data_IF_298144622300
#
_entry.id   IF_298144622300
#
_cell.length_a   1.000
_cell.length_b   1.000
_cell.length_c   1.000
_cell.angle_alpha   90.00
_cell.angle_beta   90.00
_cell.angle_gamma   90.00
#
_symmetry.space_group_name_H-M   'P 1'
#
loop_
_entity.id
_entity.type
_entity.pdbx_description
1 polymer ?
#
# COMPACT_ATOMS: atom_id res chain seq x y z
N UNK A 1 16.15 4.82 -8.21
CA UNK A 1 17.57 4.11 -7.54
C UNK A 1 18.78 4.27 -8.12
N UNK A 2 19.07 4.88 -9.20
CA UNK A 2 20.25 5.56 -10.09
C UNK A 2 20.65 6.60 -9.12
N UNK A 3 20.18 7.44 -8.18
CA UNK A 3 21.09 8.29 -7.25
C UNK A 3 21.44 7.69 -6.02
N UNK A 4 20.56 6.37 -5.72
CA UNK A 4 20.98 5.84 -3.81
C UNK A 4 22.76 4.94 -4.75
N UNK A 5 22.57 4.62 -6.10
CA UNK A 5 23.31 3.37 -6.51
C UNK A 5 24.72 4.51 -6.58
N UNK A 6 24.80 5.71 -7.66
CA UNK A 6 25.58 6.79 -7.73
C UNK A 6 26.14 7.12 -6.23
N UNK A 7 24.90 7.39 -4.76
CA UNK A 7 25.70 8.06 -3.67
C UNK A 7 26.38 6.78 -3.37
N UNK A 8 26.36 5.66 -3.26
CA UNK A 8 27.06 4.29 -2.58
C UNK A 8 28.75 4.03 -3.34
N UNK A 9 28.61 4.63 -4.19
CA UNK A 9 29.91 4.76 -5.46
C UNK A 9 30.71 5.64 -4.49
N UNK A 10 30.43 6.72 -4.76
CA UNK A 10 31.14 8.01 -4.13
C UNK A 10 31.56 8.02 -2.81
N UNK A 11 30.44 7.05 -2.12
CA UNK A 11 30.94 7.24 -0.53
C UNK A 11 31.80 5.48 -0.35
N UNK A 12 32.30 4.68 -1.16
CA UNK A 12 33.25 4.01 -1.20
C UNK A 12 34.35 4.74 -1.71
N UNK A 13 34.88 5.62 -2.18
CA UNK A 13 35.57 5.93 -3.19
C UNK A 13 36.52 7.16 -2.39
N UNK A 14 35.79 7.51 -1.28
CA UNK A 14 35.97 8.83 0.12
C UNK A 14 35.63 9.98 -0.15
N UNK A 15 35.03 10.12 -1.40
CA UNK A 15 34.39 11.91 -1.80
C UNK A 15 32.70 11.42 -1.21
N UNK A 16 32.08 11.14 -0.49
CA UNK A 16 30.70 10.63 -0.39
C UNK A 16 30.31 11.88 0.73
N UNK A 17 30.85 13.30 0.98
CA UNK A 17 30.31 13.73 1.59
C UNK A 17 29.87 15.49 0.84
N UNK A 18 30.19 15.29 -0.25
CA UNK A 18 29.36 16.36 -1.35
C UNK A 18 27.83 15.99 -1.70
N UNK A 19 27.66 14.87 -1.61
CA UNK A 19 26.57 13.72 -2.21
C UNK A 19 25.06 13.46 -1.07
N UNK A 20 25.44 13.92 -0.51
CA UNK A 20 23.78 13.95 0.75
C UNK A 20 22.97 14.12 0.43
N UNK A 21 22.02 15.37 -0.43
CA UNK A 21 21.20 15.55 -1.06
C UNK A 21 20.38 14.29 -1.92
N UNK A 22 21.25 14.25 -2.67
CA UNK A 22 20.82 12.75 -3.79
C UNK A 22 20.70 11.59 -2.98
N UNK A 23 20.92 11.99 -2.14
CA UNK A 23 20.76 10.26 -0.95
C UNK A 23 19.22 10.59 -0.70
N UNK A 24 19.08 11.62 -0.06
CA UNK A 24 17.87 12.19 0.48
C UNK A 24 16.47 12.16 -0.31
N UNK A 25 16.79 12.83 -1.77
CA UNK A 25 15.84 12.36 -2.49
C UNK A 25 15.65 10.80 -2.84
N UNK A 26 17.10 10.13 -3.30
CA UNK A 26 16.38 8.90 -3.54
C UNK A 26 15.62 8.00 -1.96
N UNK A 27 16.13 8.07 -1.19
CA UNK A 27 14.96 7.53 0.12
C UNK A 27 14.30 8.10 0.33
N UNK A 28 13.86 8.98 -0.28
CA UNK A 28 12.35 9.65 0.04
C UNK A 28 11.27 9.09 -1.34
N UNK A 29 12.04 8.64 -2.52
CA UNK A 29 11.40 8.38 -3.53
C UNK A 29 11.05 6.73 -3.04
N UNK A 30 12.13 5.91 -2.54
CA UNK A 30 11.63 4.77 -1.59
C UNK A 30 10.85 4.65 -0.56
N UNK A 31 10.91 5.29 0.24
CA UNK A 31 9.95 5.12 0.94
C UNK A 31 8.53 5.35 0.54
N UNK A 32 8.64 6.89 -0.48
CA UNK A 32 6.84 6.96 -0.92
C UNK A 32 6.65 5.43 -1.70
N UNK A 33 7.48 5.00 -2.60
CA UNK A 33 6.74 4.38 -3.85
C UNK A 33 6.52 2.91 -3.06
N UNK A 34 7.21 2.47 -1.38
CA UNK A 34 6.85 1.16 -0.72
C UNK A 34 5.45 1.82 0.07
N UNK A 35 5.55 3.15 0.51
CA UNK A 35 3.94 3.30 1.17
C UNK A 35 2.83 3.01 0.43
N UNK A 36 3.39 3.90 -1.23
CA UNK A 36 2.17 3.25 -2.11
C UNK A 36 1.81 1.80 -2.58
N UNK A 37 2.82 1.33 -2.36
CA UNK A 37 2.84 -0.37 -2.69
C UNK A 37 1.64 -0.38 -1.69
N UNK A 38 2.15 -0.63 -0.25
CA UNK A 38 1.34 -1.19 0.56
C UNK A 38 -0.05 -0.56 0.70
N UNK A 39 -0.06 0.41 0.31
CA UNK A 39 -1.49 1.58 0.17
C UNK A 39 -2.37 0.46 -0.81
N UNK A 40 -1.32 0.45 -1.96
CA UNK A 40 -2.14 -0.81 -2.55
C UNK A 40 -3.04 -1.44 -2.31
N UNK A 41 -2.09 -2.63 -1.56
CA UNK A 41 -2.28 -4.04 -1.29
C UNK A 41 -4.13 -3.81 -0.19
N UNK A 42 -3.59 -2.68 0.47
CA UNK A 42 -4.87 -2.48 1.86
C UNK A 42 -5.97 -1.73 1.25
N UNK A 43 -5.59 -1.18 0.14
CA UNK A 43 -6.74 -0.84 -1.11
C UNK A 43 -8.08 -1.93 -1.64
N UNK A 44 -6.88 -2.93 -2.10
CA UNK A 44 -7.44 -4.29 -2.95
C UNK A 44 -7.90 -5.12 -1.70
N UNK A 45 -7.51 -5.34 -0.32
CA UNK A 45 -8.10 -5.60 0.73
C UNK A 45 -9.92 -5.38 1.18
N UNK A 46 -9.41 -3.73 1.44
CA UNK A 46 -10.75 -2.94 1.68
C UNK A 46 -11.89 -3.01 1.09
N UNK A 47 -11.54 -3.14 -0.29
CA UNK A 47 -12.57 -3.13 -1.71
C UNK A 47 -13.29 -5.26 -1.25
N UNK A 48 -12.47 -5.83 -1.37
CA UNK A 48 -12.75 -7.16 -0.86
C UNK A 48 -13.33 -7.19 0.15
N UNK A 49 -13.21 -6.58 1.22
CA UNK A 49 -14.05 -6.66 2.45
C UNK A 49 -15.42 -6.18 2.45
N UNK A 50 -15.83 -5.07 1.73
CA UNK A 50 -16.62 -4.51 1.41
C UNK A 50 -17.66 -5.13 0.47
N UNK A 51 -17.21 -5.64 -0.85
CA UNK A 51 -17.88 -6.74 -1.32
C UNK A 51 -18.32 -8.09 -0.38
N UNK A 52 -17.75 -8.58 0.73
CA UNK A 52 -18.11 -9.29 1.48
C UNK A 52 -18.87 -9.14 2.08
N UNK A 53 -18.83 -7.69 2.78
CA UNK A 53 -20.27 -7.28 4.09
C UNK A 53 -21.38 -6.87 3.13
N UNK A 54 -21.63 -6.54 2.16
CA UNK A 54 -22.72 -6.60 1.28
C UNK A 54 -23.43 -7.77 0.68
N UNK A 55 -22.22 -9.10 0.30
CA UNK A 55 -23.16 -10.15 0.18
C UNK A 55 -23.93 -10.67 1.25
N UNK A 56 -22.95 -10.69 2.54
CA UNK A 56 -23.45 -11.09 3.88
C UNK A 56 -25.06 -10.61 4.40
N UNK A 57 -25.20 -8.99 3.85
CA UNK A 57 -25.96 -8.27 4.20
C UNK A 57 -27.06 -8.77 3.14
N UNK A 58 -27.12 -8.89 2.38
CA UNK A 58 -27.89 -9.67 1.04
C UNK A 58 -28.80 -11.12 1.76
N UNK A 59 -27.75 -11.95 2.09
CA UNK A 59 -28.32 -13.14 2.88
C UNK A 59 -28.67 -12.90 3.83
N UNK A 60 -28.35 -11.82 5.05
CA UNK A 60 -29.14 -11.72 6.32
C UNK A 60 -30.55 -11.03 5.86
N UNK A 61 -30.53 -10.16 4.71
CA UNK A 61 -32.08 -9.90 4.34
C UNK A 61 -33.43 -10.96 4.01
N UNK A 62 -32.35 -11.40 3.15
CA UNK A 62 -33.06 -12.88 2.20
C UNK A 62 -33.60 -13.93 3.81
N UNK A 63 -33.12 -14.00 4.88
CA UNK A 63 -33.33 -14.85 5.68
C UNK A 63 -34.38 -14.08 6.60
N UNK A 64 -34.11 -12.54 6.70
CA UNK A 64 -35.21 -12.26 7.25
C UNK A 64 -36.63 -11.98 6.72
N UNK A 65 -36.54 -12.04 5.30
CA UNK A 65 -37.54 -11.93 4.48
C UNK A 65 -38.41 -13.98 4.83
N UNK A 66 -37.91 -14.28 4.76
CA UNK A 66 -37.97 -16.15 4.60
C UNK A 66 -38.93 -16.20 6.30
N UNK A 67 -38.16 -15.82 6.79
CA UNK A 67 -38.81 -15.55 8.78
C UNK A 67 -40.05 -14.77 8.40
N UNK A 68 -40.22 -13.99 8.21
CA UNK A 68 -41.46 -13.29 7.99
C UNK A 68 -42.39 -13.94 7.29
N UNK A 69 -42.34 -13.86 6.00
CA UNK A 69 -43.16 -14.62 5.44
C UNK A 69 -44.02 -15.93 5.89
N UNK A 70 -43.49 -16.41 6.87
CA UNK A 70 -43.44 -17.96 7.71
C UNK A 70 -44.39 -17.47 8.83
N UNK A 71 -44.80 -16.14 9.28
CA UNK A 71 -45.47 -16.05 10.64
C UNK A 71 -46.78 -15.52 10.18
#
# INVERSE_FOLDING_TARGET
LIPVLRFLYFYFIGEGDGKIQSLVLGSTFLVMGYITFVAAIIGDTISINRRLIEQLLERVRKIEIDFDDKK
#
